data_IF_573339369659
#
_entry.id   IF_573339369659
#
_cell.length_a   1.000
_cell.length_b   1.000
_cell.length_c   1.000
_cell.angle_alpha   90.00
_cell.angle_beta   90.00
_cell.angle_gamma   90.00
#
_symmetry.space_group_name_H-M   'P 1'
#
loop_
_entity.id
_entity.type
_entity.pdbx_description
1 polymer ?
#
# COMPACT_ATOMS: atom_id res chain seq x y z
N UNK A 1 -0.63 -12.26 -11.54
CA UNK A 1 0.31 -11.57 -12.40
C UNK A 1 -0.20 -11.05 -13.11
N UNK A 2 0.84 -9.60 -13.92
CA UNK A 2 0.00 -8.48 -14.36
C UNK A 2 -0.62 -8.86 -15.50
N UNK A 3 -0.43 -10.23 -16.58
CA UNK A 3 -0.84 -10.44 -17.50
C UNK A 3 -2.43 -11.18 -17.32
N UNK A 4 -2.86 -11.30 -16.27
CA UNK A 4 -4.05 -12.06 -15.55
C UNK A 4 -4.89 -10.85 -15.58
N UNK A 5 -5.89 -10.20 -16.32
CA UNK A 5 -7.04 -9.71 -16.14
C UNK A 5 -7.67 -9.54 -15.56
N UNK A 6 -7.91 -10.70 -14.43
CA UNK A 6 -8.70 -11.33 -13.02
C UNK A 6 -7.79 -10.66 -11.91
N UNK A 7 -6.56 -10.83 -12.23
CA UNK A 7 -5.23 -10.57 -10.92
C UNK A 7 -4.50 -9.10 -11.09
N UNK A 8 -4.88 -8.56 -9.82
CA UNK A 8 -3.54 -7.30 -9.97
C UNK A 8 -2.61 -7.53 -9.79
N UNK A 9 -1.29 -6.86 -10.33
CA UNK A 9 -0.11 -6.99 -9.97
C UNK A 9 -0.15 -6.06 -8.44
N UNK A 10 0.98 -6.44 -7.86
CA UNK A 10 1.85 -5.91 -6.65
C UNK A 10 2.41 -4.43 -7.21
N UNK A 11 1.97 -3.44 -6.42
CA UNK A 11 2.32 -2.13 -6.41
C UNK A 11 4.32 -2.01 -6.75
N UNK A 12 5.05 -2.65 -6.34
CA UNK A 12 6.16 -2.57 -6.28
C UNK A 12 6.62 -4.19 -6.37
N UNK A 13 7.80 -4.81 -6.52
CA UNK A 13 8.81 -5.78 -6.66
C UNK A 13 9.90 -6.05 -6.28
N UNK A 14 9.74 -5.82 -4.74
CA UNK A 14 11.11 -5.86 -3.49
C UNK A 14 12.02 -7.08 -3.80
N UNK A 15 11.93 -8.06 -4.30
CA UNK A 15 12.58 -9.19 -5.02
C UNK A 15 11.90 -10.40 -3.91
N UNK A 16 13.08 -11.52 -3.46
CA UNK A 16 12.88 -12.72 -2.54
C UNK A 16 12.88 -11.83 -1.02
N UNK A 17 12.09 -11.93 -0.14
CA UNK A 17 12.35 -11.74 1.14
C UNK A 17 11.51 -12.07 2.06
N UNK A 18 11.02 -11.66 3.62
CA UNK A 18 10.46 -12.32 4.30
C UNK A 18 9.92 -10.92 4.79
N UNK A 19 9.01 -10.37 4.58
CA UNK A 19 8.56 -9.16 4.83
C UNK A 19 7.80 -9.05 5.83
N UNK A 20 8.31 -8.04 7.34
CA UNK A 20 7.40 -8.53 8.81
C UNK A 20 6.64 -7.15 9.07
N UNK A 21 7.40 -6.09 9.42
CA UNK A 21 6.70 -4.75 10.42
C UNK A 21 6.37 -3.79 8.56
N UNK A 22 5.66 -2.70 9.10
CA UNK A 22 5.54 -2.00 7.74
C UNK A 22 4.82 -0.41 8.32
N UNK A 23 5.17 0.47 8.62
CA UNK A 23 4.69 1.97 8.14
C UNK A 23 5.21 2.93 7.49
N UNK A 24 3.71 3.90 7.77
CA UNK A 24 3.83 4.78 6.52
C UNK A 24 4.96 6.37 7.54
N UNK A 25 5.79 6.71 6.87
CA UNK A 25 7.05 8.01 7.76
C UNK A 25 5.83 8.95 8.03
N UNK A 26 4.38 9.02 8.41
CA UNK A 26 3.40 10.15 8.57
C UNK A 26 4.04 10.89 10.37
N UNK A 27 4.29 12.29 10.07
CA UNK A 27 5.28 12.69 11.19
C UNK A 27 6.61 12.41 11.63
N UNK A 28 6.90 11.59 10.85
CA UNK A 28 8.64 11.43 11.47
C UNK A 28 9.60 12.80 10.28
N UNK A 29 10.45 12.98 11.79
CA UNK A 29 10.81 14.29 11.19
C UNK A 29 12.55 13.99 10.21
N UNK A 30 12.13 13.71 9.29
CA UNK A 30 12.99 13.57 7.84
C UNK A 30 13.18 14.36 6.70
N UNK A 31 13.68 14.47 5.91
CA UNK A 31 13.63 14.77 4.80
C UNK A 31 12.40 14.94 3.84
N UNK A 32 11.23 15.72 3.26
CA UNK A 32 10.09 15.63 2.61
C UNK A 32 9.83 13.93 1.92
N UNK A 33 10.42 13.78 1.20
CA UNK A 33 10.78 12.19 0.31
C UNK A 33 9.98 11.02 1.50
N UNK A 34 10.43 11.11 2.68
CA UNK A 34 10.50 9.78 4.01
C UNK A 34 9.66 10.60 4.63
N UNK A 35 8.45 11.55 4.70
CA UNK A 35 7.50 11.67 5.36
C UNK A 35 6.32 11.47 5.09
N UNK A 36 6.43 10.72 3.45
CA UNK A 36 5.26 9.98 3.14
C UNK A 36 5.87 8.41 2.31
N UNK A 37 7.23 7.72 2.65
CA UNK A 37 7.46 6.84 2.46
C UNK A 37 7.19 5.78 2.98
N UNK A 38 6.47 4.59 2.79
CA UNK A 38 5.77 3.59 2.74
C UNK A 38 6.98 2.68 3.29
N UNK A 39 7.72 2.46 4.58
CA UNK A 39 8.62 1.62 5.00
C UNK A 39 8.09 0.15 5.28
N UNK A 40 8.79 -0.86 4.88
CA UNK A 40 9.36 -2.05 5.00
C UNK A 40 9.76 -2.68 5.12
N UNK A 41 10.21 -3.36 6.51
CA UNK A 41 10.98 -4.29 7.22
C UNK A 41 11.28 -5.93 6.18
N UNK A 42 12.48 -6.31 5.89
CA UNK A 42 13.15 -7.36 5.68
C UNK A 42 13.28 -8.28 6.19
N UNK A 43 13.02 -9.22 7.40
CA UNK A 43 13.60 -10.05 7.80
C UNK A 43 15.00 -11.07 7.25
N UNK A 44 14.78 -11.08 6.01
CA UNK A 44 15.40 -12.52 5.56
C UNK A 44 17.12 -11.76 4.97
N UNK A 45 16.71 -11.05 4.74
CA UNK A 45 18.48 -9.69 3.78
C UNK A 45 18.71 -8.75 4.62
N UNK A 46 18.02 -8.47 5.82
CA UNK A 46 18.44 -7.30 6.88
C UNK A 46 17.97 -6.02 6.11
N UNK A 47 17.07 -6.19 5.48
CA UNK A 47 16.77 -4.45 4.89
C UNK A 47 15.46 -3.70 5.45
N UNK A 48 15.59 -2.33 5.76
CA UNK A 48 14.54 -1.67 5.45
C UNK A 48 14.64 -0.73 4.10
N UNK A 49 13.37 -1.17 3.83
CA UNK A 49 12.93 -0.34 2.23
C UNK A 49 12.71 1.17 2.84
N UNK A 50 12.61 2.14 2.16
CA UNK A 50 11.58 3.00 2.10
C UNK A 50 11.18 3.12 0.34
N UNK A 51 9.51 2.93 0.26
CA UNK A 51 8.69 2.86 -0.59
C UNK A 51 8.45 4.67 -0.76
N UNK A 52 8.52 4.47 -2.10
CA UNK A 52 8.10 6.15 -2.49
C UNK A 52 6.55 5.77 -3.44
N UNK A 53 5.67 6.11 -3.16
CA UNK A 53 4.24 5.86 -3.74
C UNK A 53 3.90 7.38 -4.59
N UNK A 54 3.30 6.64 -5.76
CA UNK A 54 3.14 7.92 -6.64
C UNK A 54 1.05 7.63 -7.24
N UNK A 55 0.52 8.69 -7.23
CA UNK A 55 -0.58 8.08 -7.57
C UNK A 55 -0.80 7.81 -9.32
N UNK A 56 -1.48 6.80 -9.60
CA UNK A 56 -1.66 6.20 -11.12
C UNK A 56 -2.95 5.92 -10.94
N UNK A 57 -3.85 6.77 -11.49
CA UNK A 57 -5.18 5.93 -11.42
C UNK A 57 -5.96 5.98 -10.43
N UNK A 58 -6.55 4.45 -9.99
CA UNK A 58 -7.21 4.02 -8.96
C UNK A 58 -6.04 3.50 -8.21
N UNK A 59 -5.27 3.57 -8.28
CA UNK A 59 -4.02 2.80 -7.51
C UNK A 59 -2.61 3.75 -7.45
N UNK A 60 -1.51 3.43 -6.80
CA UNK A 60 -0.44 3.87 -6.80
C UNK A 60 0.94 3.14 -7.90
N UNK A 61 1.39 3.55 -8.06
CA UNK A 61 2.88 2.84 -8.89
C UNK A 61 4.03 3.06 -7.84
N UNK A 62 4.98 3.15 -7.51
CA UNK A 62 6.25 3.07 -6.73
C UNK A 62 7.65 3.19 -7.14
N UNK A 63 8.23 3.46 -6.13
CA UNK A 63 10.03 3.36 -6.55
C UNK A 63 10.38 2.95 -5.23
N UNK A 64 11.63 2.30 -5.21
CA UNK A 64 12.06 2.08 -3.92
C UNK A 64 13.04 1.98 -3.65
N UNK A 65 14.00 2.52 -2.26
CA UNK A 65 15.56 2.35 -1.89
C UNK A 65 15.67 1.80 -1.00
N UNK A 66 17.02 0.98 -0.59
CA UNK A 66 17.06 0.81 0.61
C UNK A 66 17.90 2.05 1.52
N UNK A 67 16.68 1.83 2.66
CA UNK A 67 17.22 3.00 3.70
C UNK A 67 18.21 2.84 4.95
N UNK A 68 17.86 1.15 5.18
CA UNK A 68 18.65 0.75 6.23
C UNK A 68 18.98 -1.00 5.63
N UNK A 69 20.46 -0.68 6.05
CA UNK A 69 20.55 -2.56 5.58
C UNK A 69 22.17 -2.94 5.97
N UNK A 70 22.09 -4.18 6.73
CA UNK A 70 23.02 -4.85 7.34
C UNK A 70 23.05 -6.09 7.34
N UNK A 71 23.87 -7.06 7.77
CA UNK A 71 23.59 -8.24 8.49
C UNK A 71 24.86 -8.41 9.42
N UNK A 72 24.14 -9.23 10.33
CA UNK A 72 22.26 -9.34 10.63
C UNK A 72 21.95 -7.94 10.98
N UNK A 73 20.30 -8.14 10.09
CA UNK A 73 19.79 -6.71 10.72
C UNK A 73 17.86 -7.97 10.50
N UNK A 74 17.97 -8.84 11.44
CA UNK A 74 16.69 -9.28 11.03
C UNK A 74 15.54 -8.58 11.56
N UNK A 75 15.17 -7.84 11.13
CA UNK A 75 14.00 -6.51 11.35
C UNK A 75 12.57 -7.30 11.60
N UNK A 76 12.21 -6.95 12.44
CA UNK A 76 10.85 -7.43 12.55
C UNK A 76 10.02 -6.44 12.77
N UNK A 77 9.72 -5.23 13.04
CA UNK A 77 8.40 -4.56 12.98
C UNK A 77 9.11 -2.72 13.24
N UNK A 78 8.64 -2.13 12.79
CA UNK A 78 9.07 -0.27 12.81
C UNK A 78 8.06 0.61 13.19
N UNK A 79 7.99 1.69 13.56
CA UNK A 79 6.57 2.92 13.47
C UNK A 79 7.78 4.27 13.98
N UNK A 80 7.22 5.41 13.47
CA UNK A 80 7.62 7.05 14.09
C UNK A 80 6.79 6.78 15.35
N UNK A 81 7.79 7.30 16.37
CA UNK A 81 7.60 7.81 17.49
C UNK A 81 6.65 9.49 17.53
N UNK A 82 5.25 9.55 17.98
CA UNK A 82 4.74 10.77 17.68
C UNK A 82 5.48 11.59 18.46
N UNK A 83 5.82 11.60 19.67
CA UNK A 83 6.26 12.48 20.22
C UNK A 83 8.10 13.30 19.91
N UNK A 84 8.78 12.33 19.00
CA UNK A 84 10.16 13.20 18.82
C UNK A 84 10.09 13.12 17.27
N UNK A 85 9.15 12.06 16.35
CA UNK A 85 9.19 11.76 15.06
C UNK A 85 10.92 10.87 14.64
N UNK A 86 11.31 10.15 15.99
CA UNK A 86 12.40 9.45 15.23
C UNK A 86 11.28 8.13 14.43
N UNK A 87 12.19 7.48 13.46
CA UNK A 87 11.73 5.79 13.57
C UNK A 87 12.75 4.99 14.12
N UNK A 88 11.21 4.33 15.23
CA UNK A 88 11.76 3.11 15.94
C UNK A 88 11.95 1.92 15.20
N UNK A 89 12.65 0.78 14.94
CA UNK A 89 12.15 -0.54 14.61
C UNK A 89 13.18 -1.60 15.48
N UNK A 90 12.70 -2.64 15.39
CA UNK A 90 13.16 -4.00 16.56
C UNK A 90 13.99 -4.94 15.63
N UNK A 91 14.87 -5.62 16.21
CA UNK A 91 15.15 -6.84 15.19
C UNK A 91 15.29 -8.04 16.36
N UNK A 92 14.56 -9.33 15.67
CA UNK A 92 14.36 -10.72 16.46
C UNK A 92 14.55 -11.78 15.72
N UNK A 93 15.09 -12.93 16.17
CA UNK A 93 15.09 -13.87 15.80
C UNK A 93 16.06 -14.89 16.37
N UNK A 94 15.25 -16.55 15.62
CA UNK A 94 16.44 -17.38 16.37
C UNK A 94 17.88 -17.41 16.21
N UNK A 95 18.55 -17.09 17.77
CA UNK A 95 19.96 -16.93 17.73
C UNK A 95 20.44 -16.27 17.59
N UNK A 96 19.79 -14.86 18.08
CA UNK A 96 19.99 -13.85 16.98
C UNK A 96 19.28 -12.66 18.55
N UNK A 97 20.35 -11.92 19.06
CA UNK A 97 20.19 -11.15 20.18
C UNK A 97 19.11 -9.80 19.27
N UNK A 98 18.11 -10.08 20.68
CA UNK A 98 16.72 -8.55 19.69
C UNK A 98 17.31 -7.41 20.36
N UNK A 99 16.74 -6.44 19.94
CA UNK A 99 17.22 -5.27 19.59
C UNK A 99 16.04 -4.32 19.73
N UNK A 100 16.19 -2.73 19.75
CA UNK A 100 15.05 -1.83 19.93
C UNK A 100 16.28 -0.81 19.23
N UNK A 101 15.99 0.07 18.08
CA UNK A 101 16.94 1.32 17.42
C UNK A 101 16.02 2.18 17.41
N UNK A 102 16.46 2.85 17.25
CA UNK A 102 16.06 4.73 17.06
C UNK A 102 16.98 4.78 16.06
N UNK A 103 16.47 5.83 14.81
CA UNK A 103 16.76 6.26 14.09
C UNK A 103 16.33 7.97 13.73
N UNK A 104 17.10 8.55 13.17
CA UNK A 104 17.16 9.95 13.97
C UNK A 104 17.53 10.67 12.00
N UNK A 105 17.15 12.13 11.74
CA UNK A 105 18.07 12.75 10.82
C UNK A 105 19.08 13.57 11.41
N UNK A 106 20.56 13.40 10.65
CA UNK A 106 21.10 14.68 11.32
C UNK A 106 22.12 15.09 9.93
N UNK A 107 20.98 15.51 8.69
CA UNK A 107 21.61 16.27 8.10
C UNK A 107 20.79 17.74 8.05
N UNK A 108 21.49 18.51 6.95
CA UNK A 108 20.34 19.86 7.13
C UNK A 108 19.83 20.23 6.16
N UNK A 109 18.91 19.20 5.46
CA UNK A 109 17.37 19.33 5.01
C UNK A 109 16.47 19.54 5.69
N UNK A 110 15.33 20.38 5.24
CA UNK A 110 14.12 20.89 6.15
C UNK A 110 13.69 19.27 5.98
N UNK A 111 13.23 19.07 7.44
CA UNK A 111 11.90 18.50 8.32
C UNK A 111 11.19 18.78 8.26
N UNK A 112 10.61 20.03 8.16
CA UNK A 112 9.27 20.72 8.02
C UNK A 112 8.07 19.23 7.62
N UNK A 113 7.00 19.75 8.51
CA UNK A 113 5.71 18.70 7.84
C UNK A 113 5.47 19.32 6.20
N UNK A 114 5.06 18.00 5.63
CA UNK A 114 4.69 18.54 4.20
C UNK A 114 3.13 18.22 4.29
N UNK A 115 2.45 18.73 3.34
CA UNK A 115 1.24 18.49 3.10
C UNK A 115 1.26 17.83 1.61
N UNK A 116 0.56 16.40 1.19
CA UNK A 116 0.56 16.16 0.13
C UNK A 116 -0.68 16.81 -1.07
N UNK A 117 0.09 16.76 -2.11
CA UNK A 117 -1.24 17.19 -2.92
C UNK A 117 -1.18 16.43 -4.22
N UNK A 118 -2.40 16.44 -4.02
CA UNK A 118 -3.17 14.82 -4.49
C UNK A 118 -4.08 15.42 -6.42
N UNK A 119 -3.64 14.89 -7.24
CA UNK A 119 -4.53 15.75 -8.15
C UNK A 119 -6.49 15.43 -8.32
N UNK A 120 -6.94 15.88 -8.51
CA UNK A 120 -8.26 16.03 -8.97
C UNK A 120 -8.67 14.77 -9.49
N UNK A 121 -8.56 14.36 -10.47
CA UNK A 121 -8.65 12.97 -11.56
C UNK A 121 -8.10 11.75 -10.55
N UNK A 122 -6.94 11.79 -9.82
CA UNK A 122 -6.53 10.94 -9.25
C UNK A 122 -7.55 9.95 -7.96
N UNK A 123 -8.10 11.37 -7.51
CA UNK A 123 -8.70 11.61 -6.11
C UNK A 123 -10.44 10.56 -6.28
N UNK A 124 -10.44 11.10 -7.53
CA UNK A 124 -11.94 10.69 -8.30
C UNK A 124 -12.08 9.15 -8.50
N UNK A 125 -11.19 8.57 -9.15
CA UNK A 125 -11.14 6.86 -9.37
C UNK A 125 -10.78 6.42 -8.05
N UNK A 126 -9.85 6.47 -6.82
CA UNK A 126 -9.39 5.93 -5.53
C UNK A 126 -10.96 6.29 -5.10
N UNK A 127 -11.64 7.28 -4.77
CA UNK A 127 -12.89 6.63 -4.76
C UNK A 127 -13.62 6.80 -4.77
N UNK A 128 -13.80 6.43 -6.13
CA UNK A 128 -14.61 5.06 -6.99
C UNK A 128 -14.68 3.84 -6.51
N UNK A 129 -13.14 3.46 -6.87
CA UNK A 129 -12.63 2.27 -6.29
C UNK A 129 -13.17 1.92 -4.86
N UNK A 130 -12.79 2.70 -4.00
CA UNK A 130 -13.26 2.52 -2.58
C UNK A 130 -15.10 2.00 -2.40
N UNK A 131 -15.40 3.23 -2.93
CA UNK A 131 -16.70 2.71 -3.25
C UNK A 131 -17.11 1.66 -3.88
N UNK A 132 -16.85 0.97 -4.79
CA UNK A 132 -16.76 -0.27 -5.24
C UNK A 132 -16.71 -1.41 -4.12
N UNK A 133 -15.69 -1.21 -3.73
CA UNK A 133 -14.63 -1.99 -2.39
C UNK A 133 -15.88 -2.12 -1.04
N UNK A 134 -16.81 -0.94 -1.04
CA UNK A 134 -17.67 -1.06 0.20
C UNK A 134 -18.74 -2.32 -0.21
N UNK A 135 -18.98 -2.76 -1.07
CA UNK A 135 -19.79 -3.88 -1.36
C UNK A 135 -19.06 -5.13 -1.62
N UNK A 136 -17.54 -5.32 -1.41
CA UNK A 136 -16.74 -6.74 -1.27
C UNK A 136 -17.54 -7.70 0.12
N UNK A 137 -17.78 -8.83 -0.05
CA UNK A 137 -17.91 -9.41 0.83
C UNK A 137 -19.31 -9.43 1.52
N UNK A 138 -19.96 -8.23 1.16
CA UNK A 138 -21.22 -8.05 1.38
C UNK A 138 -22.41 -7.94 0.62
N UNK A 139 -23.55 -8.69 0.85
CA UNK A 139 -24.89 -8.68 0.26
C UNK A 139 -25.56 -7.58 0.60
N UNK A 140 -25.50 -6.42 -0.62
CA UNK A 140 -26.35 -5.36 -0.90
C UNK A 140 -27.11 -5.13 -2.05
N UNK A 141 -28.38 -5.29 -2.09
CA UNK A 141 -29.18 -5.51 -3.38
C UNK A 141 -29.49 -3.92 -4.57
N UNK A 142 -28.14 -3.10 -4.00
CA UNK A 142 -28.26 -2.16 -4.89
C UNK A 142 -26.49 -2.00 -5.46
N UNK A 143 -25.40 -3.38 -5.37
CA UNK A 143 -24.43 -3.36 -5.48
C UNK A 143 -24.08 -3.65 -7.40
N UNK A 144 -24.75 -4.91 -7.66
CA UNK A 144 -24.76 -4.91 -9.32
C UNK A 144 -25.28 -3.69 -10.00
N UNK A 145 -26.56 -2.84 -9.77
CA UNK A 145 -26.81 -2.03 -10.31
C UNK A 145 -25.24 -0.71 -10.57
N UNK A 146 -24.96 -0.86 -9.50
CA UNK A 146 -24.00 0.19 -9.04
C UNK A 146 -22.36 -0.06 -10.12
N UNK A 147 -22.52 -1.35 -9.53
CA UNK A 147 -21.06 -1.84 -9.90
C UNK A 147 -20.76 -2.50 -11.30
N UNK A 148 -22.29 -2.43 -11.94
CA UNK A 148 -21.71 -3.68 -13.45
C UNK A 148 -21.50 -2.20 -14.78
N UNK A 149 -21.74 -1.01 -14.72
CA UNK A 149 -21.10 -0.28 -15.63
C UNK A 149 -19.74 0.08 -15.56
N UNK A 150 -19.15 -0.56 -14.99
CA UNK A 150 -17.55 -0.20 -14.51
C UNK A 150 -17.10 -1.51 -14.73
N UNK A 151 -17.35 -2.66 -15.36
CA UNK A 151 -17.04 -4.06 -15.64
C UNK A 151 -16.20 -3.44 -16.90
N UNK A 152 -16.24 -2.54 -17.85
CA UNK A 152 -15.59 -2.25 -18.90
C UNK A 152 -14.39 -0.90 -18.94
N UNK A 153 -14.63 -0.43 -17.60
CA UNK A 153 -13.83 0.59 -16.82
C UNK A 153 -12.39 0.64 -17.61
N UNK A 154 -12.00 1.95 -18.36
CA UNK A 154 -10.49 1.70 -18.47
C UNK A 154 -9.14 1.14 -17.62
N UNK A 155 -9.24 1.88 -16.08
CA UNK A 155 -9.17 1.59 -15.22
C UNK A 155 -9.07 0.34 -14.65
N UNK A 156 -7.74 -0.43 -14.90
CA UNK A 156 -7.82 -2.25 -14.15
C UNK A 156 -8.56 -2.22 -12.74
N UNK A 157 -7.84 -1.56 -12.32
CA UNK A 157 -8.43 -1.52 -10.65
C UNK A 157 -9.61 -1.22 -10.43
N UNK A 158 -10.26 -0.21 -11.09
CA UNK A 158 -11.37 -0.22 -10.74
C UNK A 158 -12.61 -1.26 -11.67
N UNK A 159 -12.10 -2.24 -12.57
CA UNK A 159 -12.62 -3.17 -13.15
C UNK A 159 -12.70 -4.40 -12.12
N UNK A 160 -11.72 -4.17 -11.31
CA UNK A 160 -11.18 -6.00 -10.59
C UNK A 160 -12.58 -5.37 -9.42
N UNK A 161 -12.30 -4.14 -8.89
CA UNK A 161 -13.23 -3.83 -7.72
C UNK A 161 -15.15 -3.89 -7.96
N UNK A 162 -15.08 -3.67 -9.45
CA UNK A 162 -16.72 -3.77 -10.36
C UNK A 162 -17.34 -5.42 -9.74
N UNK A 163 -15.74 -6.07 -10.00
CA UNK A 163 -16.14 -7.71 -10.49
C UNK A 163 -16.36 -7.93 -9.07
N UNK A 164 -15.78 -8.31 -8.18
CA UNK A 164 -15.62 -8.55 -7.05
C UNK A 164 -16.46 -7.62 -5.88
N UNK A 165 -17.38 -6.93 -6.05
CA UNK A 165 -18.55 -6.16 -6.04
C UNK A 165 -19.65 -7.10 -6.36
N UNK A 166 -19.83 -7.51 -7.71
CA UNK A 166 -20.96 -8.18 -7.94
C UNK A 166 -20.79 -10.03 -8.00
N UNK A 167 -19.61 -10.43 -7.82
CA UNK A 167 -19.19 -11.53 -7.45
C UNK A 167 -19.83 -12.09 -6.17
N UNK A 168 -19.44 -10.89 -5.21
CA UNK A 168 -20.21 -10.94 -3.87
C UNK A 168 -21.74 -11.01 -3.83
N UNK A 169 -22.71 -10.88 -4.69
CA UNK A 169 -23.63 -10.96 -4.57
C UNK A 169 -23.96 -12.33 -4.81
N UNK A 170 -25.70 -12.30 -4.78
CA UNK A 170 -26.37 -13.61 -5.28
C UNK A 170 -26.38 -14.12 -6.29
N UNK A 171 -25.88 -15.44 -7.33
CA UNK A 171 -26.16 -15.17 -8.55
C UNK A 171 -27.38 -14.67 -9.70
N UNK A 172 -28.46 -14.87 -8.57
CA UNK A 172 -29.54 -14.23 -9.35
C UNK A 172 -29.48 -13.13 -9.41
N UNK A 173 -29.13 -12.01 -9.13
CA UNK A 173 -28.97 -10.93 -9.09
C UNK A 173 -28.44 -10.30 -10.07
N UNK A 174 -27.97 -10.99 -11.40
CA UNK A 174 -27.09 -11.00 -12.12
C UNK A 174 -26.38 -11.80 -13.22
N UNK A 175 -26.95 -12.81 -12.89
CA UNK A 175 -26.79 -14.06 -14.00
C UNK A 175 -27.47 -13.41 -15.38
N UNK A 176 -28.59 -12.82 -15.20
CA UNK A 176 -29.28 -12.10 -16.48
C UNK A 176 -28.76 -11.58 -17.21
N UNK A 177 -27.83 -10.14 -16.10
CA UNK A 177 -27.49 -8.88 -17.10
C UNK A 177 -26.05 -9.84 -18.08
N UNK A 178 -25.12 -11.01 -17.66
CA UNK A 178 -23.99 -11.98 -18.20
C UNK A 178 -24.90 -12.69 -19.59
N UNK A 179 -25.97 -12.71 -19.60
CA UNK A 179 -26.35 -13.69 -20.33
C UNK A 179 -26.93 -13.20 -21.50
N UNK A 180 -27.04 -11.75 -21.60
CA UNK A 180 -28.06 -11.16 -22.30
C UNK A 180 -26.89 -10.45 -23.23
#
# INVERSE_FOLDING_TARGET
>A
PAYYEDSLPGIADIGPGSPTGVCFGYGAKFPAKYQDAFFICDWSYGKLYAVHLQPDGATYSADFEEFISAQPLPLTDICVHPGDGALYFTIGGRRTQSGLYRVTYTGTESTASIVQEETAKGREHRNLRRRLEAFHGTVDPVAVEVAWPYLKHEDRNIRYAARVAIESQPITAWKHLALA
#
